data_IF_566568822569
#
_entry.id   IF_566568822569
#
_cell.length_a   1.000
_cell.length_b   1.000
_cell.length_c   1.000
_cell.angle_alpha   90.00
_cell.angle_beta   90.00
_cell.angle_gamma   90.00
#
_symmetry.space_group_name_H-M   'P 1'
#
loop_
_entity.id
_entity.type
_entity.pdbx_description
1 polymer ?
#
# COMPACT_ATOMS: atom_id res chain seq x y z
N UNK A 1 -4.87 -4.76 34.56
CA UNK A 1 -4.15 -5.76 33.86
C UNK A 1 -4.41 -6.68 34.71
N UNK A 2 -4.63 -7.81 34.02
CA UNK A 2 -4.93 -9.21 34.48
C UNK A 2 -3.07 -9.66 34.61
N UNK A 3 -2.61 -10.19 35.45
CA UNK A 3 -1.29 -10.32 35.92
C UNK A 3 -0.80 -11.24 34.42
N UNK A 4 0.29 -10.90 33.26
CA UNK A 4 0.53 -11.33 32.15
C UNK A 4 1.39 -12.69 32.87
N UNK A 5 2.22 -12.33 34.03
CA UNK A 5 2.77 -13.33 34.33
C UNK A 5 1.90 -14.97 35.08
N UNK A 6 0.72 -14.46 35.59
CA UNK A 6 0.19 -15.37 36.03
C UNK A 6 -0.61 -16.15 35.19
N UNK A 7 -0.91 -15.25 33.48
CA UNK A 7 -1.59 -16.07 32.30
C UNK A 7 -0.27 -17.19 31.82
N UNK A 8 0.96 -16.41 31.89
CA UNK A 8 2.00 -17.24 31.49
C UNK A 8 2.19 -18.45 32.03
N UNK A 9 2.16 -18.69 33.46
CA UNK A 9 2.69 -19.57 34.01
C UNK A 9 1.35 -20.48 33.88
N UNK A 10 0.41 -19.85 33.74
CA UNK A 10 -1.07 -20.93 33.30
C UNK A 10 -0.65 -21.55 32.12
N UNK A 11 -0.37 -20.79 31.11
CA UNK A 11 -0.21 -21.83 29.95
C UNK A 11 1.00 -22.54 29.87
N UNK A 12 2.35 -22.43 30.79
CA UNK A 12 3.20 -23.04 30.87
C UNK A 12 3.19 -24.17 31.33
N UNK A 13 2.27 -24.23 32.48
CA UNK A 13 1.56 -25.65 33.36
C UNK A 13 1.13 -26.64 32.26
N UNK A 14 0.29 -25.73 31.01
CA UNK A 14 0.01 -26.90 30.19
C UNK A 14 0.35 -27.29 28.81
N UNK A 15 0.17 -28.73 28.13
CA UNK A 15 0.41 -29.17 26.87
C UNK A 15 1.92 -29.00 27.20
N UNK A 16 2.60 -28.53 25.91
CA UNK A 16 4.09 -28.89 25.19
C UNK A 16 4.99 -27.24 26.77
N UNK A 17 4.01 -26.14 27.08
CA UNK A 17 4.49 -25.22 28.01
C UNK A 17 4.36 -24.04 26.26
N UNK A 18 5.17 -23.06 26.96
CA UNK A 18 5.15 -21.52 25.84
C UNK A 18 6.73 -21.90 25.16
N UNK A 19 6.52 -21.28 24.22
CA UNK A 19 7.97 -21.15 23.53
C UNK A 19 7.37 -19.74 22.33
N UNK A 20 7.94 -18.65 22.50
CA UNK A 20 7.76 -17.53 21.65
C UNK A 20 9.57 -16.70 21.64
N UNK A 21 10.14 -16.31 20.58
CA UNK A 21 11.08 -15.10 20.23
C UNK A 21 11.93 -15.91 21.51
N UNK A 22 13.02 -16.92 21.61
CA UNK A 22 13.76 -17.00 22.39
C UNK A 22 13.31 -17.03 24.19
N UNK A 23 12.39 -16.94 24.29
CA UNK A 23 11.81 -17.25 25.50
C UNK A 23 10.99 -18.59 25.37
N UNK A 24 11.53 -19.73 26.55
CA UNK A 24 10.72 -21.44 26.74
C UNK A 24 10.65 -20.94 27.99
N UNK A 25 9.26 -21.49 28.50
CA UNK A 25 9.00 -21.84 29.69
C UNK A 25 7.87 -23.12 29.66
N UNK A 26 8.62 -24.08 30.34
CA UNK A 26 7.24 -25.26 30.86
C UNK A 26 7.61 -26.47 32.02
N UNK A 27 6.54 -26.77 32.08
CA UNK A 27 6.50 -27.65 33.63
C UNK A 27 7.29 -28.85 33.29
N UNK A 28 8.36 -29.02 34.00
CA UNK A 28 9.04 -30.63 34.57
C UNK A 28 8.61 -30.86 35.36
N UNK A 29 8.93 -32.20 36.20
CA UNK A 29 9.04 -33.21 36.85
C UNK A 29 9.38 -32.72 38.08
N UNK A 30 10.32 -31.54 37.74
CA UNK A 30 11.22 -31.00 39.40
C UNK A 30 10.40 -29.36 39.44
N UNK A 31 9.52 -29.19 38.81
CA UNK A 31 8.99 -27.98 38.66
C UNK A 31 8.97 -27.10 37.62
N UNK A 32 9.28 -25.94 37.23
CA UNK A 32 9.09 -25.02 35.97
C UNK A 32 10.46 -24.90 35.20
N UNK A 33 10.97 -24.76 34.27
CA UNK A 33 12.00 -24.94 33.41
C UNK A 33 11.67 -23.39 33.03
N UNK A 34 13.14 -22.33 32.71
CA UNK A 34 12.68 -21.13 32.03
C UNK A 34 14.06 -21.08 31.43
N UNK A 35 13.55 -20.59 30.05
CA UNK A 35 15.08 -20.72 29.31
C UNK A 35 14.54 -19.22 28.25
N UNK A 36 15.82 -18.12 27.92
CA UNK A 36 16.19 -17.48 27.01
C UNK A 36 17.83 -17.50 26.92
N UNK A 37 17.62 -16.63 25.73
CA UNK A 37 18.67 -16.77 25.18
C UNK A 37 20.17 -16.20 26.24
N UNK A 38 19.79 -15.33 26.84
CA UNK A 38 20.83 -15.07 28.12
C UNK A 38 20.74 -15.81 29.62
N UNK A 39 19.66 -16.48 29.93
CA UNK A 39 19.80 -17.37 31.10
C UNK A 39 18.78 -18.90 31.19
N UNK A 40 19.12 -19.62 31.39
CA UNK A 40 18.39 -20.94 31.81
C UNK A 40 18.29 -21.09 33.93
N UNK A 41 17.48 -21.54 33.63
CA UNK A 41 16.66 -21.74 35.19
C UNK A 41 15.80 -22.91 35.43
N UNK A 42 16.17 -23.54 36.22
CA UNK A 42 15.51 -25.42 36.18
C UNK A 42 14.43 -25.38 37.67
N UNK A 43 14.04 -26.13 37.94
CA UNK A 43 13.45 -26.74 39.54
C UNK A 43 12.57 -25.59 40.00
N UNK A 44 12.07 -24.35 39.20
CA UNK A 44 11.51 -23.42 39.46
C UNK A 44 10.01 -23.55 40.53
N UNK A 45 9.81 -23.45 41.54
CA UNK A 45 8.37 -23.37 42.16
C UNK A 45 7.59 -22.50 41.06
N UNK A 46 5.73 -22.07 41.88
CA UNK A 46 5.44 -21.48 40.49
C UNK A 46 5.15 -20.04 41.06
N UNK A 47 5.72 -19.90 42.26
CA UNK A 47 5.72 -18.46 42.99
C UNK A 47 8.03 -18.12 42.63
N UNK A 48 9.01 -18.83 42.45
CA UNK A 48 9.94 -18.68 41.93
C UNK A 48 10.02 -18.36 40.35
N UNK A 49 8.99 -19.15 39.95
CA UNK A 49 9.05 -18.88 38.11
C UNK A 49 7.94 -16.64 37.96
N UNK A 50 7.70 -16.62 38.60
CA UNK A 50 6.73 -15.52 38.75
C UNK A 50 7.69 -14.55 39.26
N UNK A 51 8.54 -14.48 39.98
CA UNK A 51 9.47 -13.77 40.06
C UNK A 51 10.61 -13.61 39.03
N UNK A 52 11.22 -14.93 38.40
CA UNK A 52 12.07 -14.82 37.35
C UNK A 52 11.49 -14.46 36.25
N UNK A 53 10.08 -14.54 35.76
CA UNK A 53 9.77 -13.64 34.94
C UNK A 53 9.86 -12.37 35.33
N UNK A 54 9.79 -11.77 36.27
CA UNK A 54 9.40 -10.24 36.38
C UNK A 54 10.91 -9.68 36.29
N UNK A 55 11.99 -10.48 36.53
CA UNK A 55 13.57 -10.09 35.97
C UNK A 55 13.81 -10.45 34.04
N UNK A 56 12.77 -10.78 33.24
CA UNK A 56 12.55 -11.29 32.09
C UNK A 56 11.13 -10.57 31.42
N UNK A 57 11.16 -9.09 31.64
CA UNK A 57 9.46 -8.91 31.77
C UNK A 57 9.28 -8.36 30.24
N UNK A 58 10.07 -8.13 29.16
CA UNK A 58 9.93 -7.83 27.75
C UNK A 58 9.65 -8.80 27.41
N UNK A 59 10.50 -9.92 27.50
CA UNK A 59 9.50 -11.96 27.38
C UNK A 59 8.53 -12.05 27.45
N UNK A 60 8.00 -11.88 28.82
CA UNK A 60 6.84 -12.15 29.36
C UNK A 60 5.72 -11.53 28.94
N UNK A 61 5.93 -10.37 28.56
CA UNK A 61 4.79 -9.14 27.94
C UNK A 61 5.32 -9.30 26.38
N UNK A 62 6.00 -9.48 25.75
CA UNK A 62 6.07 -10.33 24.26
C UNK A 62 5.20 -11.11 24.39
N UNK A 63 5.48 -12.02 24.73
CA UNK A 63 4.27 -13.37 24.99
C UNK A 63 3.30 -12.96 24.96
N UNK A 64 2.39 -12.82 26.02
CA UNK A 64 1.12 -12.25 26.06
C UNK A 64 0.64 -11.17 25.56
N UNK A 65 1.28 -10.33 24.49
CA UNK A 65 0.98 -9.74 23.03
C UNK A 65 1.16 -10.19 21.83
N UNK A 66 1.21 -11.13 21.72
CA UNK A 66 1.24 -11.94 20.93
C UNK A 66 0.19 -13.21 21.30
N UNK A 67 0.59 -13.72 22.08
CA UNK A 67 -0.10 -15.01 22.21
C UNK A 67 -1.80 -14.59 22.82
N UNK A 68 -2.04 -13.54 23.69
CA UNK A 68 -3.34 -13.71 24.31
C UNK A 68 -4.52 -12.05 23.71
N UNK A 69 -3.23 -11.11 23.65
CA UNK A 69 -3.86 -9.83 22.93
C UNK A 69 -4.46 -9.88 21.35
N UNK A 70 -3.37 -10.29 20.55
CA UNK A 70 -3.34 -10.37 19.00
C UNK A 70 -3.81 -11.99 18.73
N UNK A 71 -2.84 -13.03 19.43
CA UNK A 71 -3.95 -14.31 19.54
C UNK A 71 -3.14 -14.58 18.01
N UNK A 72 -4.15 -16.30 17.30
CA UNK A 72 -3.59 -16.66 16.38
C UNK A 72 -5.30 -16.72 15.62
N UNK A 73 -6.28 -16.40 15.37
CA UNK A 73 -7.54 -16.27 14.71
C UNK A 73 -6.74 -15.76 13.42
N UNK A 74 -6.10 -14.51 13.02
CA UNK A 74 -5.75 -14.04 12.24
C UNK A 74 -4.18 -14.15 12.15
N UNK A 75 -3.88 -15.12 11.44
CA UNK A 75 -2.09 -15.28 10.70
C UNK A 75 -2.07 -14.06 10.02
N UNK A 76 -2.36 -13.15 9.09
CA UNK A 76 -1.99 -12.60 8.58
C UNK A 76 -1.73 -11.05 9.04
N UNK A 77 -2.73 -10.76 10.47
CA UNK A 77 -2.83 -9.85 10.80
C UNK A 77 -1.61 -9.69 11.88
N UNK A 78 -1.27 -10.75 12.43
CA UNK A 78 -0.33 -11.44 13.08
C UNK A 78 1.14 -10.84 12.32
N UNK A 79 1.01 -11.57 11.12
CA UNK A 79 2.18 -11.35 10.91
C UNK A 79 2.63 -9.14 9.94
N UNK A 80 1.67 -8.68 9.47
CA UNK A 80 1.59 -7.35 9.73
C UNK A 80 2.32 -6.67 11.20
N UNK A 81 1.67 -6.62 11.88
CA UNK A 81 1.87 -6.04 13.51
C UNK A 81 3.37 -6.70 13.58
N UNK A 82 3.65 -7.33 13.25
CA UNK A 82 5.12 -7.69 13.72
C UNK A 82 5.53 -7.43 12.84
N UNK A 83 5.56 -7.10 10.92
CA UNK A 83 6.91 -6.37 10.60
C UNK A 83 6.53 -5.01 10.67
N UNK A 84 5.39 -4.47 11.22
CA UNK A 84 5.85 -2.84 11.58
C UNK A 84 6.52 -2.91 13.22
N UNK A 85 6.89 -3.94 13.65
CA UNK A 85 7.34 -3.95 15.05
C UNK A 85 9.02 -4.11 14.90
N UNK A 86 9.19 -4.45 13.45
CA UNK A 86 10.60 -4.85 13.04
C UNK A 86 10.58 -6.26 13.44
N UNK A 87 10.04 -6.93 13.61
CA UNK A 87 9.95 -8.13 14.17
C UNK A 87 10.54 -9.84 13.38
N UNK A 88 10.50 -8.68 11.87
CA UNK A 88 10.53 -9.27 10.90
C UNK A 88 13.05 -9.95 10.94
N UNK A 89 13.65 -8.33 11.33
CA UNK A 89 14.86 -8.93 11.43
C UNK A 89 15.77 -10.30 11.91
N UNK A 90 16.72 -10.50 11.23
CA UNK A 90 16.77 -11.53 11.55
C UNK A 90 17.91 -11.21 12.65
N UNK A 91 17.72 -12.40 13.83
CA UNK A 91 19.04 -12.30 14.69
C UNK A 91 18.47 -11.30 16.12
N UNK A 92 17.57 -10.42 15.85
CA UNK A 92 16.54 -9.34 16.68
C UNK A 92 16.08 -10.39 18.10
N UNK A 93 16.94 -9.83 19.49
CA UNK A 93 16.27 -10.36 20.37
C UNK A 93 15.13 -9.41 21.16
N UNK A 94 14.17 -10.04 21.85
CA UNK A 94 13.15 -9.09 22.22
C UNK A 94 13.69 -7.97 22.81
N UNK A 95 14.47 -7.99 24.04
CA UNK A 95 14.58 -6.65 24.17
C UNK A 95 15.57 -5.77 23.75
N UNK A 96 16.05 -6.15 22.46
CA UNK A 96 16.97 -5.15 21.72
C UNK A 96 15.69 -4.45 20.75
N UNK A 97 14.42 -5.38 20.32
CA UNK A 97 13.62 -4.78 19.61
C UNK A 97 12.34 -3.75 20.54
N UNK A 98 12.48 -4.29 21.84
CA UNK A 98 12.06 -3.30 22.83
C UNK A 98 12.74 -2.24 22.98
N UNK A 99 14.30 -2.03 22.77
CA UNK A 99 14.47 -0.83 22.85
C UNK A 99 14.34 -0.15 21.86
N UNK A 100 14.39 -0.83 20.51
CA UNK A 100 13.87 0.30 19.15
C UNK A 100 12.51 0.64 19.20
N UNK A 101 11.58 -0.15 19.55
CA UNK A 101 10.08 0.03 20.07
C UNK A 101 10.44 1.34 20.57
N UNK A 102 10.81 1.52 21.90
CA UNK A 102 11.06 2.80 22.91
C UNK A 102 11.05 3.80 22.09
N UNK A 103 12.23 3.99 21.25
CA UNK A 103 12.99 4.87 20.68
C UNK A 103 11.87 5.41 19.32
N UNK A 104 10.85 4.05 18.83
CA UNK A 104 9.93 4.56 18.02
C UNK A 104 10.58 3.85 16.58
N UNK A 105 9.78 2.88 16.10
CA UNK A 105 9.88 2.37 14.63
C UNK A 105 8.67 2.85 13.60
N UNK A 106 9.37 2.83 12.60
CA UNK A 106 8.83 3.66 11.34
C UNK A 106 8.47 2.55 10.03
N UNK A 107 7.37 2.62 9.60
CA UNK A 107 7.30 1.67 8.32
C UNK A 107 6.11 2.24 7.17
N UNK A 108 6.51 2.22 5.87
CA UNK A 108 5.63 2.43 5.39
C UNK A 108 4.83 1.31 4.51
N UNK A 109 3.81 2.23 4.30
CA UNK A 109 2.74 1.26 3.38
C UNK A 109 1.76 2.16 2.64
N UNK A 110 2.20 1.80 1.30
CA UNK A 110 1.27 2.71 0.31
C UNK A 110 1.82 4.56 0.79
N UNK A 111 0.78 5.02 1.15
CA UNK A 111 1.10 6.35 1.45
C UNK A 111 0.78 6.55 2.75
N UNK A 112 0.70 5.21 4.04
CA UNK A 112 0.61 5.65 4.98
C UNK A 112 2.24 4.91 5.43
N UNK A 113 2.47 6.43 6.79
CA UNK A 113 3.31 6.30 7.88
C UNK A 113 2.97 5.56 8.69
N UNK A 114 3.73 4.53 9.21
CA UNK A 114 2.75 3.90 10.79
C UNK A 114 4.23 4.30 11.57
N UNK A 115 4.18 4.66 13.08
CA UNK A 115 5.24 4.86 13.67
C UNK A 115 4.40 3.98 15.30
N UNK A 116 5.68 2.76 15.19
CA UNK A 116 5.20 1.99 16.76
C UNK A 116 5.97 2.70 17.63
N UNK A 117 5.28 2.70 19.13
CA UNK A 117 6.29 2.91 20.26
C UNK A 117 5.78 1.86 21.10
N UNK A 118 6.53 1.26 22.01
CA UNK A 118 6.16 1.13 23.15
C UNK A 118 6.40 1.82 24.49
N UNK A 119 5.33 2.18 25.00
CA UNK A 119 4.98 2.30 26.72
C UNK A 119 6.22 2.27 28.02
N UNK A 120 5.99 2.66 28.77
CA UNK A 120 6.93 2.16 30.12
C UNK A 120 5.73 1.35 30.81
N UNK A 121 4.73 0.82 29.92
CA UNK A 121 3.89 -0.48 30.42
C UNK A 121 4.12 -1.77 29.80
N UNK A 122 4.96 -1.35 28.90
CA UNK A 122 4.86 -2.39 27.59
C UNK A 122 3.69 -2.78 26.81
N UNK A 123 3.09 -1.41 26.45
CA UNK A 123 1.62 -1.56 26.03
C UNK A 123 2.40 -0.83 24.50
N UNK A 124 1.68 -1.17 23.62
CA UNK A 124 1.93 -1.13 21.88
C UNK A 124 1.15 0.29 21.49
N UNK A 125 1.82 1.49 21.36
CA UNK A 125 0.87 2.44 20.30
C UNK A 125 1.19 2.49 19.23
N UNK A 126 0.13 2.29 18.29
CA UNK A 126 0.45 2.40 16.59
C UNK A 126 -0.11 4.14 16.23
N UNK A 127 0.46 4.43 15.92
CA UNK A 127 0.39 5.75 14.94
C UNK A 127 0.04 5.72 13.47
N UNK A 128 -0.69 6.33 13.12
CA UNK A 128 -0.93 6.32 11.62
C UNK A 128 -0.88 7.92 10.91
N UNK A 129 -0.48 8.08 10.04
CA UNK A 129 -0.46 9.61 9.14
C UNK A 129 -0.01 9.28 7.64
N UNK A 130 -0.23 10.13 6.57
CA UNK A 130 0.13 10.26 5.49
C UNK A 130 1.98 10.55 5.61
N UNK A 131 2.52 9.65 4.55
CA UNK A 131 3.60 9.96 4.27
C UNK A 131 4.52 11.36 4.06
N UNK A 132 3.98 12.10 3.25
CA UNK A 132 4.63 13.49 3.12
C UNK A 132 4.00 14.32 4.61
N UNK A 133 3.51 13.51 5.87
CA UNK A 133 3.66 14.44 7.03
C UNK A 133 4.18 13.95 8.08
N UNK A 134 5.08 12.39 7.93
CA UNK A 134 6.10 11.75 8.90
C UNK A 134 6.52 13.07 9.79
N UNK A 135 7.12 14.40 8.92
CA UNK A 135 7.84 15.26 10.30
C UNK A 135 6.70 16.45 10.88
N UNK A 136 5.81 15.75 10.68
CA UNK A 136 4.89 17.20 10.61
C UNK A 136 4.18 16.89 12.37
N UNK A 137 4.07 18.13 12.94
CA UNK A 137 3.58 18.30 14.37
C UNK A 137 2.06 17.90 14.57
N UNK A 138 1.75 16.92 15.74
CA UNK A 138 0.28 16.59 15.74
C UNK A 138 -0.97 17.72 15.47
N UNK A 139 -0.04 18.77 16.26
CA UNK A 139 -1.19 20.07 16.48
C UNK A 139 -1.47 20.60 15.05
N UNK A 140 -0.65 20.52 13.93
CA UNK A 140 -1.13 20.73 12.56
C UNK A 140 -1.85 19.95 11.73
N UNK A 141 -2.72 19.08 12.64
CA UNK A 141 -2.87 17.77 12.10
C UNK A 141 -4.84 17.78 12.25
N UNK A 142 -5.47 16.99 11.76
CA UNK A 142 -6.60 16.79 12.16
C UNK A 142 -6.57 15.12 12.82
N UNK A 143 -7.07 15.73 14.49
CA UNK A 143 -6.78 13.66 14.83
C UNK A 143 -7.64 13.07 14.77
N UNK A 144 -7.79 12.08 14.71
CA UNK A 144 -8.48 11.05 14.97
C UNK A 144 -8.45 9.88 15.86
N UNK A 145 -9.57 8.66 16.73
CA UNK A 145 -9.10 7.63 17.42
C UNK A 145 -9.91 6.70 17.07
N UNK A 146 -10.92 6.54 16.05
CA UNK A 146 -11.95 5.38 15.75
C UNK A 146 -11.58 4.95 14.23
N UNK A 147 -10.93 3.77 13.94
CA UNK A 147 -10.74 3.30 12.55
C UNK A 147 -12.03 3.96 11.38
N UNK A 148 -13.07 3.66 11.85
CA UNK A 148 -14.12 4.35 11.19
C UNK A 148 -14.40 5.41 10.30
N UNK A 149 -12.85 6.45 11.03
CA UNK A 149 -12.64 7.77 10.10
C UNK A 149 -12.14 7.74 9.24
N UNK A 150 -11.63 6.72 8.90
CA UNK A 150 -10.47 6.23 8.04
C UNK A 150 -11.65 6.28 6.46
N UNK A 151 -12.85 5.45 6.63
CA UNK A 151 -13.69 5.54 5.55
C UNK A 151 -14.09 6.94 4.84
N UNK A 152 -13.76 8.12 5.47
CA UNK A 152 -14.14 9.33 5.07
C UNK A 152 -12.99 9.69 4.51
N UNK A 153 -11.47 9.54 5.17
CA UNK A 153 -10.65 10.04 4.36
C UNK A 153 -10.05 9.06 3.22
N UNK A 154 -10.18 8.34 3.22
CA UNK A 154 -9.98 7.50 1.83
C UNK A 154 -11.15 7.22 0.38
N UNK A 155 -12.25 8.22 0.74
CA UNK A 155 -13.10 8.27 -0.08
C UNK A 155 -12.74 9.47 -0.80
N UNK A 156 -11.85 10.65 -0.49
CA UNK A 156 -11.93 11.56 -1.86
C UNK A 156 -10.46 11.92 -1.88
N UNK A 157 -9.92 12.56 -2.99
CA UNK A 157 -8.10 13.26 -3.10
C UNK A 157 -8.23 14.25 -2.20
N UNK A 158 -7.13 14.83 -2.41
CA UNK A 158 -6.75 16.38 -1.52
C UNK A 158 -7.36 17.55 -2.61
N UNK A 159 -7.79 17.49 -3.82
CA UNK A 159 -8.56 17.90 -4.67
C UNK A 159 -10.21 17.76 -4.64
N UNK A 160 -11.14 17.12 -3.35
CA UNK A 160 -11.68 16.91 -3.44
C UNK A 160 -12.71 15.58 -4.53
N UNK A 161 -12.04 15.09 -5.40
CA UNK A 161 -12.26 14.30 -5.99
C UNK A 161 -12.75 12.99 -5.53
N UNK A 162 -13.90 12.17 -6.09
CA UNK A 162 -13.93 10.91 -5.31
C UNK A 162 -12.62 9.83 -5.74
N UNK A 163 -12.00 8.68 -4.93
CA UNK A 163 -11.56 7.66 -4.81
C UNK A 163 -11.76 6.46 -5.47
N UNK A 164 -12.45 6.25 -7.18
CA UNK A 164 -12.21 4.89 -7.21
C UNK A 164 -11.74 3.63 -6.57
N UNK A 165 -10.29 4.26 -6.88
CA UNK A 165 -9.41 3.04 -6.95
C UNK A 165 -8.55 3.90 -5.46
N UNK A 166 -8.42 2.70 -4.34
CA UNK A 166 -7.98 3.13 -3.35
C UNK A 166 -6.79 3.23 -2.93
N UNK A 167 -6.32 2.05 -3.55
CA UNK A 167 -4.66 2.53 -3.66
C UNK A 167 -4.10 3.07 -4.70
N UNK A 168 -5.19 4.04 -5.20
CA UNK A 168 -4.34 4.94 -6.36
C UNK A 168 -3.58 5.88 -5.72
N UNK A 169 -2.34 6.80 -6.34
CA UNK A 169 -1.47 7.58 -5.04
C UNK A 169 -1.55 9.42 -5.32
N UNK A 170 -2.82 9.00 -4.31
CA UNK A 170 -3.48 10.54 -3.94
C UNK A 170 -4.50 10.28 -2.91
N UNK A 171 -4.27 9.83 -2.10
CA UNK A 171 -4.53 9.85 -0.61
C UNK A 171 -4.29 11.02 -0.04
N UNK A 172 -5.38 11.45 0.33
CA UNK A 172 -5.12 13.22 1.44
C UNK A 172 -4.39 13.27 2.19
N UNK A 173 -3.85 14.20 2.65
CA UNK A 173 -3.07 13.98 4.01
C UNK A 173 -3.73 15.14 4.44
N UNK A 174 -3.55 15.54 6.00
CA UNK A 174 -3.70 16.91 6.92
C UNK A 174 -4.47 15.85 8.10
N UNK A 175 -4.27 14.56 8.45
CA UNK A 175 -4.62 13.73 9.31
C UNK A 175 -3.71 12.98 9.83
N UNK A 176 -3.80 12.66 11.17
CA UNK A 176 -3.47 11.60 12.17
C UNK A 176 -4.07 10.82 12.89
N UNK A 177 -3.57 9.70 13.22
CA UNK A 177 -4.08 8.71 14.08
C UNK A 177 -3.30 8.24 15.06
N UNK A 178 -3.37 8.83 15.92
CA UNK A 178 -2.25 9.07 17.09
C UNK A 178 -1.88 7.47 18.32
N UNK A 179 -2.82 7.32 18.44
CA UNK A 179 -2.72 6.29 19.42
C UNK A 179 -3.72 4.76 19.08
N UNK A 180 -3.44 4.15 17.98
CA UNK A 180 -3.91 3.16 17.97
C UNK A 180 -3.67 1.64 18.46
N UNK A 181 -4.57 1.21 19.09
CA UNK A 181 -4.25 0.04 19.17
C UNK A 181 -3.55 -1.31 17.77
N UNK A 182 -3.28 -2.91 18.05
CA UNK A 182 -2.77 -3.61 16.89
C UNK A 182 -4.14 -4.25 16.31
N UNK A 183 -5.38 -3.99 16.54
CA UNK A 183 -6.46 -4.11 15.72
C UNK A 183 -7.20 -3.11 14.89
N UNK A 184 -7.00 -1.99 15.65
CA UNK A 184 -7.18 -0.37 15.11
C UNK A 184 -6.40 -0.26 13.94
N UNK A 185 -5.44 -0.41 14.35
CA UNK A 185 -4.30 -0.02 12.88
C UNK A 185 -4.88 -0.88 11.86
N UNK A 186 -4.82 -2.56 11.90
CA UNK A 186 -4.76 -3.42 10.78
C UNK A 186 -6.15 -2.84 10.15
N UNK A 187 -7.40 -2.93 11.13
CA UNK A 187 -8.64 -2.09 10.67
C UNK A 187 -8.03 -0.91 9.87
N UNK A 188 -7.63 -0.09 10.24
CA UNK A 188 -7.58 1.10 9.54
C UNK A 188 -6.75 1.04 8.52
N UNK A 189 -5.34 0.42 8.45
CA UNK A 189 -4.76 0.20 6.90
C UNK A 189 -5.81 -0.58 5.85
N UNK A 190 -6.62 -1.87 6.01
CA UNK A 190 -7.73 -2.40 5.30
C UNK A 190 -8.51 -1.29 4.87
N UNK A 191 -8.77 -0.23 5.69
CA UNK A 191 -10.04 0.76 5.37
C UNK A 191 -8.99 1.63 4.10
N UNK A 192 -8.05 2.13 4.41
CA UNK A 192 -7.15 2.59 3.08
C UNK A 192 -7.02 1.71 2.14
N UNK A 193 -6.26 0.86 2.32
CA UNK A 193 -5.67 -0.16 1.02
C UNK A 193 -6.83 -1.68 1.43
N UNK A 194 -7.87 -1.64 0.80
CA UNK A 194 -8.79 -3.22 1.04
C UNK A 194 -7.69 -4.69 0.25
N UNK A 195 -7.43 -5.52 1.05
CA UNK A 195 -6.77 -6.91 0.87
C UNK A 195 -5.44 -6.30 0.95
N UNK A 196 -4.97 -5.13 0.81
CA UNK A 196 -2.89 -5.40 1.39
C UNK A 196 -2.71 -6.51 1.88
N UNK A 197 -2.93 -5.96 3.24
CA UNK A 197 -2.51 -7.24 4.30
C UNK A 197 -2.73 -8.36 3.97
N UNK A 198 -3.86 -8.89 4.19
CA UNK A 198 -4.10 -10.44 3.51
C UNK A 198 -3.19 -10.77 2.14
N UNK A 199 -3.01 -9.72 1.53
CA UNK A 199 -2.27 -10.56 -0.62
C UNK A 199 -0.81 -10.45 0.08
N UNK A 200 -0.28 -9.19 0.98
CA UNK A 200 1.23 -9.22 0.78
C UNK A 200 1.62 -10.60 1.93
N UNK A 201 0.61 -11.13 2.83
CA UNK A 201 0.79 -12.09 3.75
C UNK A 201 0.91 -13.43 2.72
N UNK A 202 -0.33 -13.31 2.09
CA UNK A 202 -0.03 -14.86 1.21
C UNK A 202 1.14 -14.78 -0.09
N UNK A 203 1.52 -13.73 -0.42
CA UNK A 203 2.43 -13.81 -1.08
C UNK A 203 3.59 -14.26 -0.73
N UNK A 204 4.34 -13.78 0.65
CA UNK A 204 5.23 -14.56 1.43
C UNK A 204 4.53 -15.81 1.88
N UNK A 205 3.83 -16.36 2.09
CA UNK A 205 4.02 -18.01 2.13
C UNK A 205 3.53 -18.51 0.79
N UNK A 206 3.71 -17.99 -0.71
CA UNK A 206 4.43 -18.68 -1.48
C UNK A 206 2.49 -18.71 -1.93
N UNK A 207 1.73 -18.30 -1.54
CA UNK A 207 0.00 -18.78 -1.89
C UNK A 207 -0.56 -17.73 -2.75
N UNK A 208 -0.12 -16.19 -2.86
CA UNK A 208 -0.73 -15.52 -3.44
C UNK A 208 -1.35 -16.21 -4.97
N UNK A 209 -2.69 -16.21 -5.56
CA UNK A 209 -3.87 -16.63 -6.20
C UNK A 209 -3.02 -15.19 -7.81
N UNK A 210 -2.23 -15.12 -8.44
CA UNK A 210 -2.46 -14.42 -9.63
C UNK A 210 -2.99 -14.62 -10.47
N UNK A 211 -4.17 -13.56 -11.12
CA UNK A 211 -5.08 -13.86 -12.22
C UNK A 211 -4.28 -13.03 -13.12
N UNK A 212 -3.52 -13.33 -14.42
CA UNK A 212 -3.16 -12.55 -15.02
C UNK A 212 -4.22 -11.78 -15.79
N UNK A 213 -3.50 -11.26 -17.16
CA UNK A 213 -4.23 -10.57 -18.35
C UNK A 213 -5.40 -11.32 -18.89
N UNK A 214 -4.73 -12.43 -19.47
CA UNK A 214 -5.88 -13.06 -20.54
C UNK A 214 -6.80 -13.43 -19.69
N UNK A 215 -6.67 -14.11 -18.17
CA UNK A 215 -7.68 -14.82 -17.53
C UNK A 215 -8.69 -13.77 -17.41
N UNK A 216 -8.50 -12.54 -16.57
CA UNK A 216 -9.00 -11.65 -16.69
C UNK A 216 -9.76 -11.28 -17.59
N UNK A 217 -9.58 -10.85 -18.80
CA UNK A 217 -10.05 -10.79 -20.23
C UNK A 217 -11.14 -11.35 -20.52
N UNK A 218 -10.71 -12.76 -20.30
CA UNK A 218 -11.60 -14.17 -20.97
C UNK A 218 -12.96 -14.01 -19.91
N UNK A 219 -12.71 -13.40 -18.82
CA UNK A 219 -13.98 -13.29 -17.93
C UNK A 219 -15.22 -12.38 -18.13
N UNK A 220 -14.79 -11.02 -19.08
CA UNK A 220 -15.37 -10.07 -19.18
C UNK A 220 -16.87 -10.40 -19.81
N UNK A 221 -18.07 -9.73 -19.62
CA UNK A 221 -19.17 -9.95 -20.89
C UNK A 221 -19.53 -8.77 -20.99
N UNK A 222 -20.75 -8.38 -21.25
CA UNK A 222 -21.93 -7.57 -21.82
C UNK A 222 -21.01 -6.40 -22.37
N UNK A 223 -20.81 -5.20 -21.79
CA UNK A 223 -20.54 -3.99 -22.23
C UNK A 223 -18.63 -3.81 -22.24
N UNK A 224 -18.18 -4.62 -21.64
CA UNK A 224 -16.73 -5.09 -21.76
C UNK A 224 -16.58 -6.22 -22.33
N UNK A 225 -16.91 -7.05 -22.89
CA UNK A 225 -16.37 -7.83 -24.10
C UNK A 225 -15.57 -7.42 -24.86
N UNK A 226 -15.92 -6.11 -25.56
CA UNK A 226 -14.66 -5.48 -26.47
C UNK A 226 -13.85 -5.94 -26.56
N UNK A 227 -13.08 -5.67 -24.95
CA UNK A 227 -11.58 -5.80 -24.62
C UNK A 227 -10.94 -7.29 -25.12
N UNK A 228 -12.32 -8.49 -24.98
CA UNK A 228 -11.15 -9.83 -25.75
C UNK A 228 -11.16 -9.32 -27.37
N UNK A 229 -11.49 -7.91 -28.20
CA UNK A 229 -10.86 -7.99 -29.49
C UNK A 229 -9.62 -7.96 -29.35
N UNK A 230 -9.28 -7.48 -28.57
CA UNK A 230 -7.39 -6.51 -28.62
C UNK A 230 -6.57 -7.43 -28.51
N UNK A 231 -6.98 -8.47 -27.69
CA UNK A 231 -6.02 -10.06 -27.46
C UNK A 231 -6.34 -10.98 -28.71
N UNK A 232 -6.83 -10.14 -29.98
CA UNK A 232 -7.21 -11.19 -30.89
C UNK A 232 -5.78 -10.41 -32.03
N UNK A 233 -5.39 -9.90 -32.13
CA UNK A 233 -3.93 -9.42 -32.49
C UNK A 233 -2.43 -10.34 -32.88
N UNK A 234 -2.04 -9.95 -33.39
CA UNK A 234 -0.19 -10.83 -32.91
C UNK A 234 0.59 -9.81 -31.88
N UNK A 235 0.48 -9.98 -30.54
CA UNK A 235 1.22 -9.25 -29.92
C UNK A 235 0.50 -8.85 -28.36
N UNK A 236 1.36 -8.69 -27.19
CA UNK A 236 1.16 -8.33 -25.95
C UNK A 236 0.77 -6.23 -25.84
N UNK A 237 1.61 -5.84 -26.68
CA UNK A 237 2.61 -4.67 -26.91
C UNK A 237 1.06 -3.73 -26.04
N UNK A 238 -0.10 -4.34 -26.79
CA UNK A 238 -0.85 -2.90 -25.94
C UNK A 238 -1.52 -3.46 -24.24
N UNK A 239 -1.23 -4.25 -23.91
CA UNK A 239 -0.85 -4.79 -22.57
C UNK A 239 0.29 -4.00 -21.91
N UNK A 240 1.15 -3.91 -22.18
CA UNK A 240 2.16 -2.94 -22.15
C UNK A 240 1.85 -1.50 -21.88
N UNK A 241 0.83 -1.45 -22.76
CA UNK A 241 0.44 0.42 -22.92
C UNK A 241 -0.15 0.55 -21.63
N UNK A 242 -1.17 -0.54 -21.56
CA UNK A 242 -2.28 -0.24 -20.31
C UNK A 242 -1.59 -0.49 -18.97
N UNK A 243 -0.97 -1.27 -18.76
CA UNK A 243 0.39 -1.17 -17.89
C UNK A 243 0.97 0.03 -17.12
N UNK A 244 1.98 0.45 -18.11
CA UNK A 244 2.27 1.53 -18.07
C UNK A 244 1.77 2.87 -17.97
N UNK A 245 0.54 2.71 -18.63
CA UNK A 245 0.00 3.81 -18.29
C UNK A 245 -1.55 3.67 -16.90
N UNK A 246 -1.59 2.85 -16.22
CA UNK A 246 -2.26 2.64 -15.37
C UNK A 246 -1.46 2.26 -14.03
N UNK A 247 -0.60 0.98 -13.98
CA UNK A 247 -0.30 0.49 -13.05
C UNK A 247 1.22 1.13 -12.84
N UNK A 248 1.93 2.53 -13.04
CA UNK A 248 3.07 2.99 -12.46
C UNK A 248 2.92 3.26 -11.14
N UNK A 249 3.83 3.69 -10.84
CA UNK A 249 3.58 4.16 -8.33
C UNK A 249 3.31 5.77 -8.85
N UNK A 250 3.59 5.83 -9.82
CA UNK A 250 2.80 7.70 -9.97
C UNK A 250 1.20 7.10 -9.83
N UNK A 251 0.59 6.32 -9.93
CA UNK A 251 -0.65 6.45 -10.55
C UNK A 251 -1.15 5.23 -9.00
N UNK A 252 -0.58 3.85 -8.93
CA UNK A 252 -1.02 3.05 -7.73
C UNK A 252 -0.17 2.43 -7.11
N UNK A 253 -0.42 2.52 -5.25
CA UNK A 253 1.09 2.35 -4.96
C UNK A 253 1.15 0.76 -4.59
N UNK A 254 0.57 0.30 -5.55
CA UNK A 254 0.95 -1.67 -5.23
C UNK A 254 1.32 -1.93 -6.52
N UNK A 255 2.24 -2.65 -6.06
CA UNK A 255 3.45 -3.63 -7.20
C UNK A 255 2.79 -4.90 -7.99
N UNK A 256 2.37 -4.66 -9.22
CA UNK A 256 1.61 -5.24 -9.90
C UNK A 256 2.68 -6.81 -10.66
N UNK A 257 1.55 -7.91 -9.95
CA UNK A 257 2.54 -9.06 -10.08
C UNK A 257 1.71 -10.16 -11.65
N UNK A 258 0.46 -9.38 -11.98
CA UNK A 258 -0.13 -10.14 -12.79
C UNK A 258 0.60 -9.98 -14.12
N UNK A 259 0.69 -10.83 -15.03
CA UNK A 259 1.28 -10.28 -16.48
C UNK A 259 0.47 -10.65 -17.48
N UNK A 260 0.79 -11.01 -18.97
CA UNK A 260 0.05 -11.02 -19.67
C UNK A 260 -0.47 -12.14 -20.00
N UNK A 261 0.25 -13.08 -19.41
CA UNK A 261 0.09 -14.82 -19.29
C UNK A 261 0.76 -15.56 -18.17
N UNK A 262 0.86 -16.89 -17.80
CA UNK A 262 1.72 -17.77 -16.99
C UNK A 262 2.75 -17.89 -17.94
N UNK A 263 3.11 -17.55 -19.18
CA UNK A 263 4.43 -17.79 -19.63
C UNK A 263 5.16 -16.32 -20.16
N UNK A 264 4.08 -15.41 -20.07
CA UNK A 264 4.58 -14.46 -20.99
C UNK A 264 4.69 -12.98 -20.15
N UNK A 265 5.70 -12.48 -19.88
CA UNK A 265 5.90 -11.51 -19.12
C UNK A 265 5.55 -9.85 -19.77
N UNK A 266 5.24 -9.10 -19.17
CA UNK A 266 5.72 -7.89 -19.51
C UNK A 266 6.89 -7.20 -19.58
N UNK A 267 7.32 -6.08 -20.85
CA UNK A 267 7.99 -5.49 -20.59
C UNK A 267 8.24 -4.55 -19.78
N UNK A 268 6.70 -4.02 -19.31
CA UNK A 268 7.09 -2.86 -18.02
C UNK A 268 7.25 -3.46 -17.21
N UNK A 269 7.88 -2.62 -16.00
CA UNK A 269 7.79 -3.22 -14.61
C UNK A 269 6.68 -3.09 -13.63
N UNK A 270 6.42 -3.92 -12.30
CA UNK A 270 5.48 -4.11 -11.89
C UNK A 270 5.51 -2.92 -10.34
N UNK A 271 6.31 -2.39 -10.36
CA UNK A 271 6.45 -0.95 -9.60
C UNK A 271 6.97 -1.57 -8.06
N UNK A 272 7.60 -0.80 -7.23
CA UNK A 272 8.18 -0.79 -5.66
C UNK A 272 7.59 -0.93 -4.89
N UNK A 273 5.53 -1.09 -4.95
CA UNK A 273 5.26 -1.25 -3.58
C UNK A 273 4.80 -2.21 -3.14
N UNK A 274 4.61 -2.24 -1.29
CA UNK A 274 5.21 -2.76 -0.35
C UNK A 274 4.25 -3.78 -0.74
N UNK A 275 3.11 -3.89 -1.27
CA UNK A 275 2.09 -5.12 -1.13
C UNK A 275 1.54 -5.03 -2.55
N UNK A 276 1.43 -6.68 -2.82
CA UNK A 276 0.94 -7.01 -4.07
C UNK A 276 -0.68 -6.73 -4.97
N UNK A 277 -0.87 -6.31 -6.35
CA UNK A 277 -1.68 -6.18 -7.19
C UNK A 277 -1.64 -7.74 -7.89
N UNK A 278 -2.37 -8.85 -7.31
CA UNK A 278 -2.69 -9.79 -7.87
C UNK A 278 -3.38 -10.04 -9.10
N UNK A 279 -4.24 -8.97 -9.66
CA UNK A 279 -5.24 -8.63 -10.99
C UNK A 279 -5.23 -7.53 -11.57
N UNK A 280 -5.15 -7.34 -12.72
CA UNK A 280 -6.40 -6.28 -13.35
C UNK A 280 -7.20 -5.55 -13.08
N UNK A 281 -7.77 -4.30 -12.43
CA UNK A 281 -8.51 -4.13 -11.67
C UNK A 281 -9.23 -3.40 -12.53
N UNK A 282 -10.61 -2.69 -11.67
CA UNK A 282 -11.58 -2.27 -12.44
C UNK A 282 -11.56 -0.81 -13.64
N UNK A 283 -10.72 -0.78 -12.96
CA UNK A 283 -10.23 0.79 -13.66
C UNK A 283 -9.06 0.61 -15.19
N UNK A 284 -8.43 -0.30 -14.62
CA UNK A 284 -8.14 -0.61 -15.84
C UNK A 284 -8.80 -1.49 -17.02
N UNK A 285 -9.59 -2.29 -16.53
CA UNK A 285 -10.75 -2.82 -17.07
C UNK A 285 -11.68 -1.69 -18.38
N UNK A 286 -11.90 -0.84 -17.40
CA UNK A 286 -12.76 0.61 -17.90
C UNK A 286 -11.93 1.13 -18.73
N UNK A 287 -10.88 1.60 -18.85
CA UNK A 287 -9.74 2.32 -19.62
C UNK A 287 -9.41 1.33 -20.89
N UNK A 288 -9.12 0.46 -20.78
CA UNK A 288 -8.69 -0.94 -21.50
C UNK A 288 -9.90 -1.02 -22.24
N UNK A 289 -11.13 -0.74 -22.20
CA UNK A 289 -12.57 -1.07 -23.38
C UNK A 289 -12.53 0.64 -23.70
N UNK A 290 -12.12 1.39 -23.25
CA UNK A 290 -12.14 3.27 -24.24
C UNK A 290 -10.82 2.81 -24.76
N UNK A 291 -9.54 2.60 -24.75
CA UNK A 291 -8.23 2.43 -25.83
C UNK A 291 -8.69 1.10 -26.56
N UNK A 292 -9.41 -0.06 -26.11
CA UNK A 292 -9.88 -0.89 -27.25
C UNK A 292 -10.46 -0.02 -28.47
N UNK A 293 -11.77 0.89 -28.15
CA UNK A 293 -12.24 1.18 -29.16
C UNK A 293 -11.53 2.12 -30.07
N UNK A 294 -10.63 3.25 -29.20
CA UNK A 294 -9.56 3.54 -30.35
C UNK A 294 -9.15 3.34 -30.81
N UNK A 295 -8.18 2.42 -30.95
CA UNK A 295 -7.42 1.36 -31.35
C UNK A 295 -8.35 0.52 -32.59
N UNK A 296 -9.58 0.31 -32.76
CA UNK A 296 -10.10 -0.05 -33.35
C UNK A 296 -10.53 1.00 -34.55
N UNK A 297 -10.60 2.47 -34.86
CA UNK A 297 -10.39 3.10 -35.85
C UNK A 297 -9.27 3.56 -36.69
N UNK A 298 -9.36 4.04 -38.07
CA UNK A 298 -8.50 3.44 -39.06
C UNK A 298 -7.78 4.85 -38.76
N UNK A 299 -6.00 4.73 -38.76
CA UNK A 299 -5.09 5.59 -38.77
C UNK A 299 -5.35 6.26 -40.15
N UNK A 300 -5.74 7.55 -39.67
CA UNK A 300 -5.65 8.98 -40.78
C UNK A 300 -4.28 9.66 -40.10
N UNK A 301 -3.89 10.11 -41.35
CA UNK A 301 -3.11 11.32 -41.57
C UNK A 301 -3.40 12.62 -41.29
N UNK A 302 -2.96 13.37 -40.52
CA UNK A 302 -3.09 15.14 -40.52
C UNK A 302 -1.91 15.59 -40.70
N UNK A 303 -1.89 16.77 -41.48
CA UNK A 303 -0.56 17.58 -42.19
C UNK A 303 -1.67 19.28 -41.60
N UNK A 304 -0.15 19.42 -40.72
CA UNK A 304 -0.30 20.90 -40.35
C UNK A 304 0.93 21.48 -40.00
N UNK A 305 1.33 22.72 -39.94
CA UNK A 305 3.04 23.45 -40.21
C UNK A 305 3.05 23.92 -38.32
N UNK A 306 3.72 23.44 -37.42
CA UNK A 306 4.50 23.81 -36.58
C UNK A 306 5.72 24.26 -36.56
N UNK A 307 6.21 25.36 -35.49
CA UNK A 307 7.56 25.71 -35.32
C UNK A 307 7.93 24.59 -34.19
N UNK A 308 8.94 24.51 -33.79
CA UNK A 308 9.70 23.63 -33.40
C UNK A 308 9.28 24.10 -31.97
N UNK A 309 9.01 25.18 -31.46
CA UNK A 309 8.93 25.71 -29.76
C UNK A 309 7.29 25.50 -29.52
N UNK A 310 6.34 25.69 -30.78
CA UNK A 310 5.26 24.90 -30.82
C UNK A 310 4.56 23.40 -30.53
N UNK A 311 5.79 22.66 -31.22
CA UNK A 311 5.87 21.42 -30.97
C UNK A 311 6.31 21.07 -29.69
N UNK A 312 7.31 21.47 -29.24
CA UNK A 312 7.74 21.47 -28.24
C UNK A 312 7.07 21.19 -27.00
N UNK A 313 5.84 22.16 -26.91
CA UNK A 313 5.22 23.20 -26.16
C UNK A 313 3.30 22.06 -26.20
N UNK A 314 3.47 21.80 -27.57
CA UNK A 314 2.01 20.35 -26.77
C UNK A 314 2.59 19.11 -26.56
N UNK A 315 3.76 18.52 -26.56
CA UNK A 315 4.49 17.69 -25.75
C UNK A 315 4.28 18.15 -24.27
N UNK A 316 4.74 18.99 -24.11
CA UNK A 316 4.88 19.83 -22.40
C UNK A 316 3.46 19.26 -21.83
N UNK A 317 2.41 19.65 -22.57
CA UNK A 317 1.01 19.65 -22.48
C UNK A 317 0.95 18.24 -22.31
N UNK A 318 1.05 17.43 -23.08
CA UNK A 318 0.66 16.05 -22.67
C UNK A 318 1.32 15.11 -21.53
N UNK A 319 2.48 15.77 -21.21
CA UNK A 319 3.23 15.18 -20.38
C UNK A 319 3.17 15.46 -18.83
N UNK A 320 2.68 16.92 -18.77
CA UNK A 320 1.80 17.43 -17.66
C UNK A 320 1.15 17.03 -17.01
N UNK A 321 0.13 16.73 -18.45
CA UNK A 321 -1.26 16.12 -18.00
C UNK A 321 -1.76 14.82 -17.34
N UNK A 322 -0.25 13.50 -18.23
CA UNK A 322 -0.03 12.62 -17.79
C UNK A 322 0.45 12.06 -16.32
N UNK A 323 0.92 13.36 -15.92
CA UNK A 323 1.86 12.72 -14.45
C UNK A 323 1.21 13.95 -13.70
N UNK A 324 -0.14 14.56 -14.01
CA UNK A 324 -0.92 15.23 -12.72
C UNK A 324 -0.07 16.23 -12.32
N UNK A 325 0.68 16.77 -13.20
CA UNK A 325 1.48 18.02 -12.62
C UNK A 325 0.97 19.63 -13.05
N UNK A 326 -0.31 19.69 -13.89
CA UNK A 326 -0.62 20.79 -14.14
C UNK A 326 -0.87 21.88 -13.34
N UNK A 327 -1.59 21.55 -11.82
CA UNK A 327 -1.71 22.19 -11.03
C UNK A 327 -0.15 23.40 -10.31
N UNK A 328 0.80 22.19 -10.18
CA UNK A 328 2.02 22.47 -9.64
C UNK A 328 2.17 23.97 -10.64
N UNK A 329 2.14 23.98 -11.76
CA UNK A 329 2.45 25.09 -12.66
C UNK A 329 1.87 26.51 -12.34
N UNK A 330 2.50 27.42 -11.69
CA UNK A 330 2.52 28.86 -11.26
C UNK A 330 1.48 29.48 -12.48
N UNK A 331 1.01 30.41 -12.13
CA UNK A 331 0.56 31.21 -12.94
C UNK A 331 1.49 31.99 -13.38
N UNK A 332 2.76 32.80 -13.14
CA UNK A 332 3.45 33.51 -13.15
C UNK A 332 4.62 32.86 -14.05
N UNK A 333 4.60 31.34 -14.53
CA UNK A 333 5.90 31.12 -14.58
C UNK A 333 6.00 30.75 -16.10
N UNK A 334 5.58 31.04 -16.95
CA UNK A 334 4.93 31.36 -18.60
C UNK A 334 6.64 30.95 -19.45
N UNK A 335 7.40 30.12 -18.42
CA UNK A 335 8.43 29.67 -19.29
C UNK A 335 8.38 27.82 -18.99
N UNK A 336 7.49 28.23 -18.26
CA UNK A 336 7.04 26.15 -18.05
C UNK A 336 6.03 25.69 -19.59
N UNK A 337 6.30 24.57 -20.59
CA UNK A 337 5.67 24.49 -21.87
C UNK A 337 4.18 24.62 -21.21
N UNK A 338 3.46 23.88 -20.61
CA UNK A 338 1.88 23.95 -19.86
C UNK A 338 1.34 24.83 -19.25
N UNK A 339 2.10 25.76 -19.24
CA UNK A 339 1.11 26.76 -18.69
C UNK A 339 0.26 27.75 -18.93
N UNK A 340 -0.54 27.78 -18.43
CA UNK A 340 -1.95 28.32 -18.72
C UNK A 340 -2.05 29.32 -20.09
N UNK A 341 -1.17 30.41 -19.72
CA UNK A 341 -0.61 31.76 -20.55
C UNK A 341 -0.29 30.85 -21.76
N UNK A 342 0.50 30.47 -22.01
CA UNK A 342 1.17 29.86 -22.86
C UNK A 342 -0.12 28.78 -24.11
N UNK A 343 -0.45 27.70 -23.15
CA UNK A 343 -1.43 26.95 -23.39
C UNK A 343 -2.90 27.83 -24.33
N UNK A 344 -3.34 28.94 -23.66
CA UNK A 344 -4.11 30.04 -24.53
C UNK A 344 -3.64 30.39 -25.27
N UNK A 345 -2.24 31.26 -25.60
CA UNK A 345 -1.95 31.69 -26.60
C UNK A 345 -1.57 30.59 -27.81
N UNK A 346 -1.34 29.17 -27.51
CA UNK A 346 -0.99 28.46 -28.72
C UNK A 346 -2.49 28.26 -29.25
N UNK A 347 -3.88 27.88 -28.05
CA UNK A 347 -4.99 28.25 -28.87
C UNK A 347 -5.80 29.18 -29.68
N UNK A 348 -5.17 30.67 -29.38
CA UNK A 348 -5.05 31.25 -29.70
C UNK A 348 -5.45 31.72 -31.58
N UNK A 349 -3.90 31.05 -31.57
CA UNK A 349 -3.24 31.33 -32.50
C UNK A 349 -3.27 30.19 -33.58
N UNK A 350 -3.35 28.79 -33.64
CA UNK A 350 -3.81 27.72 -34.06
C UNK A 350 -5.41 27.64 -34.38
N UNK A 351 -5.94 27.33 -33.18
CA UNK A 351 -7.10 26.75 -33.21
C UNK A 351 -8.11 27.40 -34.40
N UNK A 352 -8.84 27.33 -35.31
CA UNK A 352 -9.70 28.28 -36.05
C UNK A 352 -11.05 28.30 -35.31
N UNK A 353 -12.46 28.67 -35.97
CA UNK A 353 -13.02 29.48 -34.88
C UNK A 353 -14.16 28.08 -35.16
N UNK A 354 -14.15 27.03 -35.57
CA UNK A 354 -15.01 25.56 -35.39
C UNK A 354 -13.83 25.05 -34.31
N UNK A 355 -12.72 24.88 -33.77
CA UNK A 355 -12.10 24.71 -32.94
C UNK A 355 -11.11 23.70 -33.12
N UNK A 356 -10.79 23.04 -34.86
CA UNK A 356 -9.82 22.73 -35.27
C UNK A 356 -8.41 23.22 -35.05
N UNK A 357 -7.78 22.04 -34.95
CA UNK A 357 -6.13 22.41 -34.84
C UNK A 357 -5.42 22.86 -36.01
N UNK A 358 -4.83 23.73 -36.43
CA UNK A 358 -4.56 24.27 -37.42
C UNK A 358 -5.45 24.60 -38.73
N UNK A 359 -7.12 24.77 -38.37
CA UNK A 359 -7.76 24.84 -39.15
C UNK A 359 -7.59 23.18 -40.27
N UNK A 360 -7.52 22.13 -39.27
CA UNK A 360 -7.30 20.67 -40.08
C UNK A 360 -8.52 19.93 -39.45
N UNK A 361 -10.04 19.60 -40.04
CA UNK A 361 -10.62 18.90 -39.41
C UNK A 361 -10.23 17.72 -39.16
N UNK A 362 -11.13 17.19 -37.87
CA UNK A 362 -10.88 15.51 -37.01
C UNK A 362 -12.02 14.89 -37.60
N UNK A 363 -12.80 15.13 -38.63
CA UNK A 363 -13.37 14.12 -39.37
C UNK A 363 -13.44 14.19 -40.66
N UNK A 364 -13.45 13.36 -41.70
CA UNK A 364 -13.79 14.03 -42.63
C UNK A 364 -14.96 14.22 -43.22
N UNK A 365 -15.27 15.65 -43.62
CA UNK A 365 -17.02 16.23 -44.25
C UNK A 365 -17.13 14.93 -44.89
N UNK A 366 -18.59 14.33 -44.72
CA UNK A 366 -19.07 13.12 -45.00
C UNK A 366 -20.47 13.97 -45.92
#
# INVERSE_FOLDING_TARGET
MADYIDALVDAAADGDGVSLDGLHVARTGDGYRLETPSAERDGLSESALSDALSDFDEYATNWFFWSRVVGESSPQRRAFLRWVEGADAEDQSVPARYDALRDGIEREWGQLHVTVTLDDDGQRHYELRHVNEADREHDDLDTYHEPLAARQLATYDEKGRYRPLKSGNNLAGGWVFPDLDGRDLVETVETFYPASVPNWYREREGTLDVEHWVDTIGRQTGMYSVVKTWNRGDGHEHVDWVAESCCDDSQCVKRREWQYDDETDLDVDGGDGAFPCREPCSLVIAASRKWTRLEGENTQTYEFELTPSEKEQLEAIVDAVADDRTDDIREADVYEGANRYRARFLRAKLFDDDGNLCGVPTEDES
#
